data_IF_371420224316
#
_entry.id   IF_371420224316
#
_cell.length_a   1.000
_cell.length_b   1.000
_cell.length_c   1.000
_cell.angle_alpha   90.00
_cell.angle_beta   90.00
_cell.angle_gamma   90.00
#
_symmetry.space_group_name_H-M   'P 1'
#
loop_
_entity.id
_entity.type
_entity.pdbx_description
1 polymer ?
#
# COMPACT_ATOMS: atom_id res chain seq x y z
N UNK A 1 -13.10 -12.87 14.46
CA UNK A 1 -12.86 -13.17 12.72
C UNK A 1 -11.40 -13.87 13.17
N UNK A 2 -11.24 -15.12 11.82
CA UNK A 2 -10.33 -15.22 11.75
C UNK A 2 -9.86 -15.03 10.12
N UNK A 3 -9.57 -13.83 10.08
CA UNK A 3 -9.18 -13.50 8.40
C UNK A 3 -7.94 -14.44 7.94
N UNK A 4 -8.10 -15.08 7.15
CA UNK A 4 -7.11 -15.77 6.09
C UNK A 4 -6.25 -15.40 5.06
N UNK A 5 -5.61 -15.32 4.73
CA UNK A 5 -4.80 -14.61 3.68
C UNK A 5 -4.14 -15.91 2.58
N UNK A 6 -3.47 -15.94 1.59
CA UNK A 6 -3.17 -16.39 0.78
C UNK A 6 -2.37 -15.61 -0.62
N UNK A 7 -1.35 -16.27 -1.32
CA UNK A 7 -0.48 -15.47 -2.16
C UNK A 7 -1.20 -15.38 -3.47
N UNK A 8 -1.52 -14.28 -3.97
CA UNK A 8 -1.83 -14.32 -5.44
C UNK A 8 -0.68 -14.78 -6.44
N UNK A 9 -0.85 -15.46 -7.44
CA UNK A 9 -0.21 -15.75 -8.47
C UNK A 9 -0.48 -16.07 -10.14
N UNK A 10 0.27 -16.31 -10.71
CA UNK A 10 -1.05 -16.91 -12.26
C UNK A 10 -1.62 -17.34 -12.19
N UNK A 11 -1.39 -18.44 -11.24
CA UNK A 11 -2.82 -19.68 -11.48
C UNK A 11 -4.04 -19.50 -10.52
N UNK A 12 -3.80 -18.19 -9.42
CA UNK A 12 -4.81 -17.89 -8.74
C UNK A 12 -6.18 -17.87 -8.87
N UNK A 13 -6.66 -18.48 -8.28
CA UNK A 13 -8.54 -18.66 -9.00
C UNK A 13 -9.44 -17.24 -9.42
N UNK A 14 -9.09 -16.42 -8.02
CA UNK A 14 -10.16 -15.33 -7.94
C UNK A 14 -9.53 -14.30 -8.68
N UNK A 15 -8.54 -14.25 -9.73
CA UNK A 15 -7.93 -12.97 -10.50
C UNK A 15 -9.00 -11.85 -10.76
N UNK A 16 -9.82 -12.47 -11.54
CA UNK A 16 -11.02 -11.84 -11.63
C UNK A 16 -12.02 -10.82 -10.60
N UNK A 17 -11.72 -11.61 -8.97
CA UNK A 17 -12.44 -10.61 -8.28
C UNK A 17 -10.88 -9.66 -7.85
N UNK A 18 -9.98 -9.94 -8.00
CA UNK A 18 -8.89 -9.18 -7.77
C UNK A 18 -8.84 -7.62 -8.56
N UNK A 19 -8.98 -7.91 -9.85
CA UNK A 19 -8.87 -7.20 -11.12
C UNK A 19 -10.23 -6.00 -11.07
N UNK A 20 -11.46 -6.90 -10.07
CA UNK A 20 -12.44 -5.76 -10.38
C UNK A 20 -12.21 -5.14 -9.34
N UNK A 21 -11.56 -5.48 -8.13
CA UNK A 21 -11.50 -4.28 -7.02
C UNK A 21 -10.29 -3.45 -7.65
N UNK A 22 -9.02 -3.95 -7.96
CA UNK A 22 -8.14 -3.23 -8.20
C UNK A 22 -9.09 -1.51 -9.22
N UNK A 23 -9.66 -2.31 -10.00
CA UNK A 23 -10.12 -1.15 -11.26
C UNK A 23 -11.57 -0.59 -10.35
N UNK A 24 -12.09 -0.89 -9.16
CA UNK A 24 -12.78 0.05 -8.23
C UNK A 24 -12.23 0.57 -7.47
N UNK A 25 -11.10 0.45 -6.94
CA UNK A 25 -10.48 0.97 -5.90
C UNK A 25 -9.47 2.08 -6.34
N UNK A 26 -8.75 1.93 -7.89
CA UNK A 26 -7.47 2.79 -7.90
C UNK A 26 -8.24 3.66 -9.01
N UNK A 27 -8.54 5.11 -9.21
CA UNK A 27 -8.14 5.75 -10.48
C UNK A 27 -7.36 5.59 -11.61
N UNK A 28 -7.45 6.08 -12.57
CA UNK A 28 -6.73 5.22 -13.64
C UNK A 28 -5.45 6.09 -13.81
N UNK A 29 -5.08 6.55 -13.33
CA UNK A 29 -3.95 7.68 -13.26
C UNK A 29 -2.67 6.74 -12.04
N UNK A 30 -3.74 6.30 -10.91
CA UNK A 30 -3.24 5.64 -9.99
C UNK A 30 -2.76 4.04 -9.93
N UNK A 31 -4.01 3.63 -11.08
CA UNK A 31 -3.86 2.15 -11.10
C UNK A 31 -2.68 1.33 -12.02
N UNK A 32 -2.33 0.19 -11.52
CA UNK A 32 -1.17 -0.41 -12.38
C UNK A 32 -2.50 -1.71 -12.50
N UNK A 33 -2.27 -2.66 -14.05
CA UNK A 33 -2.84 -3.30 -14.37
C UNK A 33 -2.93 -5.01 -14.13
N UNK A 34 -3.42 -5.96 -13.59
CA UNK A 34 -3.42 -7.34 -12.48
C UNK A 34 -2.34 -7.73 -13.35
N UNK A 35 -1.85 -7.81 -14.54
CA UNK A 35 -0.72 -7.83 -15.46
C UNK A 35 1.09 -8.02 -14.87
N UNK A 36 0.47 -6.38 -14.69
CA UNK A 36 2.22 -6.00 -13.74
C UNK A 36 2.18 -6.49 -12.58
N UNK A 37 1.42 -6.51 -11.64
CA UNK A 37 1.60 -7.30 -10.01
C UNK A 37 1.92 -8.69 -10.36
N UNK A 38 1.11 -9.06 -11.76
CA UNK A 38 1.72 -10.68 -11.48
C UNK A 38 3.30 -10.78 -12.51
N UNK A 39 4.16 -10.27 -12.85
CA UNK A 39 5.86 -9.90 -13.44
C UNK A 39 6.35 -9.84 -12.27
N UNK A 40 5.90 -9.46 -10.93
CA UNK A 40 6.60 -9.50 -9.90
C UNK A 40 6.20 -10.84 -9.12
N UNK A 41 5.76 -11.25 -9.65
CA UNK A 41 5.51 -12.87 -9.04
C UNK A 41 6.83 -13.76 -8.82
N UNK A 42 7.38 -14.32 -7.86
CA UNK A 42 8.24 -15.19 -7.73
C UNK A 42 9.46 -14.31 -7.03
N UNK A 43 9.61 -13.44 -7.39
CA UNK A 43 10.53 -12.38 -6.78
C UNK A 43 10.72 -13.01 -5.29
N UNK A 44 11.73 -12.69 -4.20
CA UNK A 44 11.93 -13.19 -3.09
C UNK A 44 11.63 -11.62 -2.14
N UNK A 45 11.29 -10.47 -2.88
CA UNK A 45 11.42 -9.45 -1.94
C UNK A 45 9.69 -8.82 -2.37
N UNK A 46 8.44 -9.97 -2.91
CA UNK A 46 7.63 -9.50 -3.28
C UNK A 46 6.86 -10.07 -2.54
N UNK A 47 4.83 -9.60 -1.81
CA UNK A 47 4.22 -10.69 -1.78
C UNK A 47 3.06 -9.88 -2.44
N UNK A 48 2.12 -10.57 -2.53
CA UNK A 48 0.83 -10.27 -3.41
C UNK A 48 -0.42 -11.34 -2.57
N UNK A 49 -1.00 -10.57 -1.86
CA UNK A 49 -2.24 -11.45 -0.61
C UNK A 49 -3.62 -10.78 -1.37
N UNK A 50 -4.43 -12.10 -0.88
CA UNK A 50 -5.81 -12.06 -1.05
C UNK A 50 -6.03 -12.52 0.44
N UNK A 51 -7.35 -11.45 1.06
CA UNK A 51 -7.60 -11.82 2.41
C UNK A 51 -9.33 -12.33 2.12
N UNK A 52 -9.17 -13.38 3.04
CA UNK A 52 -10.42 -14.29 3.17
C UNK A 52 -11.40 -13.80 4.77
N UNK A 53 -12.62 -13.90 5.10
CA UNK A 53 -13.40 -13.96 6.06
C UNK A 53 -14.33 -15.09 5.88
N UNK A 54 -14.11 -15.92 6.00
CA UNK A 54 -14.76 -17.74 5.45
C UNK A 54 -15.12 -17.61 3.80
N UNK A 55 -15.52 -17.97 2.95
CA UNK A 55 -15.08 -17.80 1.37
C UNK A 55 -15.56 -16.50 1.13
N UNK A 56 -15.49 -15.51 2.03
CA UNK A 56 -15.66 -14.00 1.15
C UNK A 56 -14.37 -13.18 1.34
N UNK A 57 -14.16 -12.64 -0.20
CA UNK A 57 -13.13 -12.54 -0.95
C UNK A 57 -13.39 -10.81 0.31
N UNK A 58 -12.48 -10.62 1.03
CA UNK A 58 -12.13 -9.27 1.96
C UNK A 58 -10.87 -8.35 0.64
N UNK A 59 -10.48 -8.67 0.25
CA UNK A 59 -9.78 -7.84 -0.26
C UNK A 59 -7.95 -8.26 -0.75
N UNK A 60 -7.28 -7.33 -0.90
CA UNK A 60 -6.08 -7.50 -1.18
C UNK A 60 -4.73 -6.37 -0.39
N UNK A 61 -3.57 -6.92 -0.98
CA UNK A 61 -2.29 -6.18 -0.29
C UNK A 61 -1.49 -6.53 -1.41
N UNK A 62 -0.82 -5.41 -2.36
CA UNK A 62 0.71 -5.67 -2.52
C UNK A 62 1.80 -5.44 -1.97
N UNK A 63 3.02 -6.07 -1.60
CA UNK A 63 3.89 -5.68 -0.56
C UNK A 63 5.26 -6.07 -1.27
N UNK A 64 6.40 -5.29 -1.31
CA UNK A 64 7.57 -5.16 -1.15
C UNK A 64 8.37 -5.08 -0.10
N UNK A 65 9.04 -5.47 0.26
CA UNK A 65 9.94 -5.60 1.13
C UNK A 65 11.06 -5.72 1.44
N UNK A 66 12.37 -5.36 2.32
CA UNK A 66 13.92 -5.63 2.43
C UNK A 66 14.03 -6.24 3.94
N UNK A 67 14.82 -5.79 4.57
CA UNK A 67 15.64 -6.36 5.47
C UNK A 67 14.93 -5.45 6.69
N UNK A 68 14.72 -3.62 6.57
CA UNK A 68 14.10 -3.16 7.17
C UNK A 68 12.88 -2.47 7.30
N UNK A 69 12.38 -2.68 6.36
CA UNK A 69 10.98 -2.07 5.79
C UNK A 69 9.77 -2.81 4.90
N UNK A 70 8.95 -3.10 4.81
CA UNK A 70 7.67 -3.94 4.09
C UNK A 70 6.60 -2.80 3.58
N UNK A 71 6.98 -1.90 2.36
CA UNK A 71 5.95 -1.28 1.72
C UNK A 71 4.82 -1.76 1.05
N UNK A 72 3.57 -1.23 1.35
CA UNK A 72 2.24 -1.51 0.68
C UNK A 72 2.11 -0.84 -0.03
N UNK A 73 2.34 -1.34 -1.51
CA UNK A 73 2.41 -0.30 -2.68
C UNK A 73 0.82 -0.11 -3.26
N UNK A 74 -0.23 -1.05 -3.23
CA UNK A 74 -1.64 -1.14 -2.82
C UNK A 74 -2.21 -2.17 -2.19
N UNK A 75 -3.42 -1.17 -1.85
CA UNK A 75 -4.08 -1.91 0.10
C UNK A 75 -5.49 -1.42 -0.95
N UNK A 76 -6.68 -2.89 -0.80
CA UNK A 76 -8.03 -2.38 -1.14
C UNK A 76 -8.76 -3.29 -0.76
N UNK A 77 -10.29 -3.10 -0.34
CA UNK A 77 -11.38 -3.57 0.37
C UNK A 77 -12.21 -3.92 -0.25
N UNK A 78 -12.84 -4.55 -0.43
CA UNK A 78 -14.36 -4.89 -1.24
C UNK A 78 -15.22 -3.84 -0.45
N UNK A 79 -15.89 -2.39 -1.27
CA UNK A 79 -17.00 -1.66 -0.95
C UNK A 79 -17.63 -1.62 0.48
N UNK A 80 -18.66 -3.09 -0.03
CA UNK A 80 -19.80 -3.75 0.99
C UNK A 80 -18.95 -4.44 2.32
N UNK A 81 -17.23 -4.46 2.61
CA UNK A 81 -16.87 -4.92 3.56
C UNK A 81 -16.25 -3.99 4.12
N UNK A 82 -16.05 -2.77 3.82
CA UNK A 82 -15.51 -1.33 4.14
C UNK A 82 -16.27 -1.51 5.88
N UNK A 83 -15.62 -0.65 6.71
CA UNK A 83 -16.08 -0.46 7.97
C UNK A 83 -16.44 -1.44 8.70
N UNK A 84 -16.63 -2.67 8.46
CA UNK A 84 -16.50 -3.61 9.42
C UNK A 84 -15.15 -4.34 10.45
N UNK A 85 -14.12 -3.45 10.03
CA UNK A 85 -12.85 -3.68 10.95
C UNK A 85 -11.78 -4.61 9.93
N UNK A 86 -12.31 -5.37 8.86
CA UNK A 86 -11.09 -5.83 8.03
C UNK A 86 -10.23 -5.30 7.87
N UNK A 87 -9.77 -3.83 7.42
CA UNK A 87 -8.67 -2.95 7.34
C UNK A 87 -7.89 -3.17 7.99
N UNK A 88 -8.07 -2.64 9.91
CA UNK A 88 -7.22 -2.70 10.73
C UNK A 88 -6.57 -4.10 11.14
N UNK A 89 -7.92 -5.20 10.66
CA UNK A 89 -7.35 -6.46 11.00
C UNK A 89 -6.63 -7.19 10.09
N UNK A 90 -5.92 -6.67 8.76
CA UNK A 90 -5.30 -6.94 7.78
C UNK A 90 -3.94 -5.92 8.25
N UNK A 91 -3.91 -4.96 8.38
CA UNK A 91 -2.57 -3.87 8.94
C UNK A 91 -2.08 -4.60 9.91
N UNK A 92 -2.72 -5.14 11.15
CA UNK A 92 -1.82 -6.02 12.18
C UNK A 92 -1.33 -7.20 11.46
N UNK A 93 -2.81 -7.80 10.97
CA UNK A 93 -1.67 -9.22 10.60
C UNK A 93 -0.32 -8.92 9.44
N UNK A 94 -0.07 -8.00 8.42
CA UNK A 94 0.74 -8.09 7.71
C UNK A 94 2.16 -7.48 8.74
N UNK A 95 1.52 -6.59 9.95
CA UNK A 95 2.92 -6.15 10.59
C UNK A 95 3.53 -7.34 11.46
N UNK A 96 2.33 -8.40 11.84
CA UNK A 96 2.84 -9.38 12.49
C UNK A 96 3.87 -10.75 11.55
N UNK A 97 3.10 -10.74 10.01
CA UNK A 97 3.95 -11.48 9.55
C UNK A 97 5.20 -11.14 9.20
N UNK A 98 5.56 -9.57 8.76
CA UNK A 98 6.73 -9.20 8.64
C UNK A 98 7.65 -9.48 9.76
N UNK A 99 7.22 -9.16 10.53
CA UNK A 99 7.86 -8.91 12.42
C UNK A 99 7.79 -7.59 12.91
N UNK A 100 8.47 -7.18 14.27
CA UNK A 100 8.41 -5.82 14.90
C UNK A 100 9.44 -4.83 14.66
N UNK A 101 10.50 -5.74 13.62
CA UNK A 101 11.71 -5.05 13.40
C UNK A 101 11.45 -4.03 12.21
N UNK A 102 10.69 -4.88 11.19
CA UNK A 102 10.32 -3.97 10.02
C UNK A 102 9.33 -2.74 10.26
N UNK A 103 9.55 -1.51 9.99
CA UNK A 103 8.40 -0.67 9.59
C UNK A 103 7.68 -0.74 8.45
N UNK A 104 6.16 -0.50 8.48
CA UNK A 104 5.45 -0.60 7.65
C UNK A 104 5.23 0.96 6.82
N UNK A 105 5.71 0.80 5.61
CA UNK A 105 5.05 2.06 5.12
C UNK A 105 4.17 2.10 3.83
N UNK A 106 3.63 3.00 3.35
CA UNK A 106 2.20 3.37 2.48
C UNK A 106 2.39 4.65 1.85
N UNK A 107 1.62 4.83 1.19
CA UNK A 107 1.55 6.15 0.65
C UNK A 107 -0.03 6.43 0.57
N UNK A 108 -0.19 7.88 0.88
CA UNK A 108 -1.64 8.68 0.81
C UNK A 108 -1.76 9.64 0.19
N UNK A 109 -2.92 9.97 -0.33
CA UNK A 109 -3.13 11.45 -1.33
C UNK A 109 -3.06 12.63 -0.80
N UNK A 110 -2.03 13.80 -0.61
CA UNK A 110 -2.01 15.03 0.23
C UNK A 110 -2.94 15.51 -0.01
N UNK A 111 -3.41 16.11 1.37
CA UNK A 111 -4.51 16.52 1.65
C UNK A 111 -4.64 18.43 1.03
N UNK A 112 -3.10 19.05 1.08
CA UNK A 112 -2.97 20.39 0.79
C UNK A 112 -3.46 20.47 -0.28
N UNK A 113 -2.97 19.30 -1.53
CA UNK A 113 -3.63 19.69 -2.73
C UNK A 113 -4.76 19.53 -3.46
N UNK A 114 -5.42 20.53 -4.11
CA UNK A 114 -6.36 20.45 -5.12
C UNK A 114 -7.09 19.24 -5.46
N UNK A 115 -7.86 18.99 -5.27
CA UNK A 115 -8.58 17.52 -5.34
C UNK A 115 -10.45 17.52 -5.80
N UNK A 116 -10.55 16.62 -6.34
CA UNK A 116 -12.42 16.45 -6.43
C UNK A 116 -13.02 15.55 -5.10
N UNK A 117 -12.08 15.18 -4.72
CA UNK A 117 -12.45 13.94 -3.43
C UNK A 117 -12.21 14.17 -1.59
N UNK A 118 -12.16 15.10 -1.16
CA UNK A 118 -11.40 16.10 -0.26
C UNK A 118 -11.81 14.65 0.39
N UNK A 119 -13.18 14.59 1.17
CA UNK A 119 -13.75 14.06 2.23
C UNK A 119 -13.10 12.21 1.67
N UNK A 120 -13.01 12.31 0.53
CA UNK A 120 -12.00 10.62 0.80
C UNK A 120 -10.82 10.37 1.15
N UNK A 121 -10.50 11.47 1.04
CA UNK A 121 -8.78 11.06 1.34
C UNK A 121 -8.40 12.14 2.79
N UNK A 122 -9.71 12.59 3.83
CA UNK A 122 -9.50 12.63 5.15
C UNK A 122 -10.01 11.31 5.32
N UNK A 123 -11.07 10.87 5.60
CA UNK A 123 -11.27 9.33 5.97
C UNK A 123 -9.93 8.27 5.87
N UNK A 124 -9.34 8.56 4.77
CA UNK A 124 -8.12 7.65 4.39
C UNK A 124 -6.99 7.85 5.53
N UNK A 125 -7.02 9.65 5.28
CA UNK A 125 -5.85 9.72 6.65
C UNK A 125 -6.16 9.23 7.80
N UNK A 126 -7.22 9.65 8.56
CA UNK A 126 -7.92 9.60 9.83
C UNK A 126 -8.18 7.58 10.30
N UNK A 127 -8.34 7.00 9.21
CA UNK A 127 -7.85 5.34 8.91
C UNK A 127 -6.58 4.97 9.07
N UNK A 128 -5.47 5.66 8.29
CA UNK A 128 -3.86 4.75 8.65
C UNK A 128 -4.06 5.38 10.18
N UNK A 129 -3.98 6.75 10.49
CA UNK A 129 -3.48 7.10 12.19
C UNK A 129 -4.42 6.54 12.97
N UNK A 130 -5.82 6.50 13.46
CA UNK A 130 -5.82 5.48 13.88
C UNK A 130 -5.64 3.72 13.69
N UNK A 131 -5.03 3.27 12.85
CA UNK A 131 -4.15 2.14 12.78
C UNK A 131 -2.61 2.62 13.26
N UNK A 132 -2.64 3.56 13.94
CA UNK A 132 -0.69 3.74 14.01
C UNK A 132 0.15 4.02 13.43
N UNK A 133 -0.05 4.25 12.11
CA UNK A 133 0.62 5.35 11.26
C UNK A 133 0.68 6.93 11.73
N UNK A 134 2.10 7.54 11.23
CA UNK A 134 2.47 8.36 11.49
C UNK A 134 3.40 8.73 10.53
N UNK A 135 2.99 10.36 9.98
CA UNK A 135 3.96 11.17 9.11
C UNK A 135 5.02 11.26 9.28
N UNK A 136 5.99 10.70 7.86
CA UNK A 136 7.29 10.78 7.47
C UNK A 136 8.46 12.31 7.29
N UNK A 137 7.14 13.05 7.60
CA UNK A 137 7.26 14.54 6.87
C UNK A 137 7.88 14.28 5.55
N UNK A 138 7.68 13.18 4.59
CA UNK A 138 8.23 13.35 4.04
C UNK A 138 7.13 12.77 2.67
N UNK A 139 7.14 12.98 1.27
CA UNK A 139 6.72 13.22 0.58
C UNK A 139 7.09 12.22 -1.14
N UNK A 140 6.32 11.31 -1.61
CA UNK A 140 7.00 10.74 -3.06
C UNK A 140 6.38 11.36 -3.98
N UNK A 141 7.10 11.79 -5.00
CA UNK A 141 6.38 12.49 -6.50
C UNK A 141 7.09 11.03 -7.45
N UNK A 142 6.34 11.15 -8.13
CA UNK A 142 6.54 9.88 -9.28
C UNK A 142 5.23 10.84 -10.45
N UNK A 143 5.44 10.36 -11.59
CA UNK A 143 5.02 10.75 -12.72
C UNK A 143 3.69 11.88 -12.87
N UNK A 144 4.44 12.86 -11.90
CA UNK A 144 3.14 13.47 -11.84
C UNK A 144 2.28 13.95 -10.60
N UNK A 145 2.52 12.96 -9.75
CA UNK A 145 1.71 12.42 -8.64
C UNK A 145 2.44 13.31 -7.48
N UNK A 146 1.63 13.14 -6.22
CA UNK A 146 2.35 13.44 -4.96
C UNK A 146 1.44 13.14 -3.95
N UNK A 147 2.44 12.02 -3.09
CA UNK A 147 1.90 11.37 -2.16
C UNK A 147 2.59 11.84 -0.66
N UNK A 148 2.01 12.00 0.47
CA UNK A 148 2.49 11.79 1.53
C UNK A 148 2.72 10.32 2.19
N UNK A 149 4.00 10.53 2.29
CA UNK A 149 4.22 8.88 3.10
C UNK A 149 4.59 8.52 4.58
N UNK A 150 3.43 7.66 4.97
CA UNK A 150 3.26 7.57 6.58
C UNK A 150 4.07 5.95 6.43
N UNK A 151 3.71 5.68 7.81
CA UNK A 151 5.03 4.61 8.13
C UNK A 151 4.40 4.57 9.65
N UNK A 152 4.38 3.21 9.95
CA UNK A 152 3.87 2.16 10.94
C UNK A 152 5.50 1.53 11.66
N UNK A 153 5.95 1.90 12.69
CA UNK A 153 6.85 1.19 13.59
C UNK A 153 7.80 1.73 13.97
N UNK A 154 8.95 2.24 14.82
CA UNK A 154 10.18 2.79 15.58
C UNK A 154 10.51 4.12 14.75
N UNK A 155 10.75 3.75 13.33
CA UNK A 155 11.40 5.08 12.60
C UNK A 155 11.11 4.59 11.36
N UNK A 156 10.84 5.97 10.53
CA UNK A 156 11.17 5.74 9.02
C UNK A 156 11.95 5.82 8.60
N UNK A 157 12.79 4.65 7.96
CA UNK A 157 14.44 4.57 7.24
C UNK A 157 13.97 4.89 5.84
N UNK A 158 14.07 5.91 5.24
CA UNK A 158 14.00 6.38 4.19
C UNK A 158 15.28 5.87 3.10
N UNK A 159 16.22 5.25 3.59
CA UNK A 159 17.24 4.65 2.86
C UNK A 159 16.39 3.29 2.25
N UNK A 160 16.04 2.70 3.01
CA UNK A 160 15.53 1.72 3.06
C UNK A 160 14.28 1.41 2.07
N UNK A 161 13.66 2.47 2.44
CA UNK A 161 12.52 2.49 1.56
C UNK A 161 13.12 3.35 -0.02
N UNK A 162 13.56 3.99 -0.37
CA UNK A 162 14.20 4.00 -1.70
C UNK A 162 14.79 2.96 -2.13
N UNK A 163 15.52 1.80 -1.66
CA UNK A 163 15.89 0.79 -1.67
C UNK A 163 15.28 -0.25 -2.49
N UNK A 164 13.86 0.36 -2.23
CA UNK A 164 12.37 -0.85 -2.73
C UNK A 164 12.29 -0.08 -3.88
N UNK A 165 11.94 1.34 -4.23
CA UNK A 165 12.01 1.88 -5.62
C UNK A 165 13.30 1.65 -6.87
N UNK A 166 14.62 1.49 -5.91
CA UNK A 166 15.57 1.05 -7.09
C UNK A 166 15.32 0.02 -7.59
N UNK A 167 15.06 -1.12 -6.54
CA UNK A 167 14.46 -2.26 -7.04
C UNK A 167 13.67 -2.38 -8.45
N UNK A 168 12.70 -1.91 -7.98
CA UNK A 168 11.20 -1.59 -9.08
C UNK A 168 12.00 -1.19 -10.22
N UNK A 169 12.80 -0.16 -10.14
CA UNK A 169 13.28 0.55 -11.20
C UNK A 169 14.47 -0.45 -12.35
N UNK A 170 15.20 -1.64 -11.60
CA UNK A 170 15.40 -2.43 -12.10
C UNK A 170 14.66 -3.18 -13.24
N UNK A 171 13.32 -3.10 -12.85
CA UNK A 171 12.39 -4.00 -14.10
C UNK A 171 11.76 -3.42 -15.13
N UNK A 172 11.41 -1.66 -14.55
CA UNK A 172 10.62 -0.58 -15.47
C UNK A 172 11.20 0.75 -15.16
N UNK A 173 12.09 1.47 -15.94
CA UNK A 173 12.38 2.68 -15.60
C UNK A 173 11.16 4.00 -15.77
N UNK A 174 11.22 4.46 -14.17
CA UNK A 174 10.41 5.55 -13.85
C UNK A 174 11.55 7.04 -13.44
N UNK A 175 11.13 7.87 -12.88
CA UNK A 175 11.46 9.07 -12.29
C UNK A 175 10.50 9.08 -11.00
N UNK A 176 11.48 9.12 -10.04
CA UNK A 176 10.89 9.49 -8.69
C UNK A 176 11.63 10.41 -7.87
N UNK A 177 10.66 11.05 -6.78
CA UNK A 177 11.89 11.68 -6.04
C UNK A 177 11.16 11.74 -4.51
N UNK A 178 12.28 11.90 -3.59
CA UNK A 178 11.45 11.91 -1.93
C UNK A 178 12.00 13.43 -1.44
N UNK A 179 10.56 14.16 -1.50
CA UNK A 179 10.88 15.17 -0.91
C UNK A 179 10.53 15.92 0.84
N UNK A 180 10.72 16.77 1.47
CA UNK A 180 10.60 16.52 2.95
C UNK A 180 9.87 18.04 3.04
N UNK A 181 8.91 17.93 3.81
CA UNK A 181 8.24 18.63 4.30
C UNK A 181 9.30 20.19 4.98
N UNK A 182 9.05 21.52 4.70
CA UNK A 182 9.80 22.47 5.31
C UNK A 182 8.90 22.86 6.11
N UNK A 183 9.59 23.54 7.11
CA UNK A 183 9.06 24.72 8.48
C UNK A 183 8.38 26.06 7.27
N UNK A 184 8.41 26.40 6.42
CA UNK A 184 7.95 27.56 5.87
C UNK A 184 6.28 26.85 5.61
N UNK A 185 6.09 25.34 5.29
CA UNK A 185 4.98 24.82 4.84
C UNK A 185 3.95 24.64 5.87
N UNK A 186 4.02 24.90 6.99
CA UNK A 186 2.84 25.10 8.40
C UNK A 186 2.58 26.55 8.56
#
# INVERSE_FOLDING_TARGET
MALRSQLITKEFPDLDRVERLNNEAFPEEERIPLSEFLQLDGREDYHFFAFYDEDDFIGFASVLYNAKVFYVSFFAIVPQMRSHGYGSEIIDKLVEFYGSTRSMVLEVERLDEPNDNPEQRADRWDFYKRNGFKTSNAFLEYEGLSFEILYRGDHFDEEAYREIFQKLQENAYFDFKIKHRHLSDL
#
